data_IF_736743277097
#
_entry.id   IF_736743277097
#
_cell.length_a   1.000
_cell.length_b   1.000
_cell.length_c   1.000
_cell.angle_alpha   90.00
_cell.angle_beta   90.00
_cell.angle_gamma   90.00
#
_symmetry.space_group_name_H-M   'P 1'
#
loop_
_entity.id
_entity.type
_entity.pdbx_description
1 polymer ?
#
# COMPACT_ATOMS: atom_id res chain seq x y z
N UNK A 1 3.99 11.48 14.67
CA UNK A 1 2.63 12.50 15.37
C UNK A 1 3.25 13.37 15.86
N UNK A 2 4.70 13.19 16.53
CA UNK A 2 5.18 14.64 17.11
C UNK A 2 5.77 15.44 16.34
N UNK A 3 6.58 14.81 15.13
CA UNK A 3 6.54 15.65 13.93
C UNK A 3 5.67 16.41 13.64
N UNK A 4 4.85 16.05 13.42
CA UNK A 4 3.27 16.73 12.42
C UNK A 4 2.87 17.58 13.76
N UNK A 5 1.95 18.99 13.56
CA UNK A 5 0.77 19.33 13.78
C UNK A 5 -0.46 18.74 13.34
N UNK A 6 -0.23 17.05 13.30
CA UNK A 6 -1.08 16.36 12.80
C UNK A 6 -2.90 16.61 13.30
N UNK A 7 -4.05 16.46 13.01
CA UNK A 7 -5.15 16.31 13.19
C UNK A 7 -5.39 15.40 13.72
N UNK A 8 -6.59 15.54 14.91
CA UNK A 8 -7.06 13.76 15.37
C UNK A 8 -7.59 12.89 14.46
N UNK A 9 -7.56 13.41 13.18
CA UNK A 9 -8.11 12.15 12.37
C UNK A 9 -7.26 11.27 11.86
N UNK A 10 -6.04 11.40 11.98
CA UNK A 10 -5.16 10.47 12.04
C UNK A 10 -4.86 9.77 13.17
N UNK A 11 -5.01 9.93 14.09
CA UNK A 11 -5.62 8.99 15.12
C UNK A 11 -6.35 8.12 15.12
N UNK A 12 -7.75 8.77 14.81
CA UNK A 12 -9.04 7.60 14.55
C UNK A 12 -8.94 7.04 13.09
N UNK A 13 -8.15 7.47 12.34
CA UNK A 13 -7.73 7.03 10.75
C UNK A 13 -7.40 5.49 11.60
N UNK A 14 -5.68 5.87 12.51
CA UNK A 14 -5.49 4.29 12.86
C UNK A 14 -6.22 3.32 13.35
N UNK A 15 -7.01 3.54 13.94
CA UNK A 15 -8.21 2.79 14.61
C UNK A 15 -8.61 1.71 13.81
N UNK A 16 -9.04 2.79 12.66
CA UNK A 16 -10.11 2.21 11.69
C UNK A 16 -9.39 1.47 10.91
N UNK A 17 -8.75 1.54 10.18
CA UNK A 17 -7.21 0.92 9.28
C UNK A 17 -7.16 -0.39 10.14
N UNK A 18 -6.45 0.25 11.83
CA UNK A 18 -6.05 -1.13 12.70
C UNK A 18 -7.31 -2.38 12.71
N UNK A 19 -7.80 -1.99 12.96
CA UNK A 19 -9.11 -2.82 13.34
C UNK A 19 -9.48 -3.62 12.24
N UNK A 20 -9.84 -3.19 11.30
CA UNK A 20 -10.07 -3.90 9.20
C UNK A 20 -8.91 -5.00 9.60
N UNK A 21 -7.74 -4.34 10.02
CA UNK A 21 -6.57 -5.58 9.40
C UNK A 21 -6.60 -6.62 10.63
N UNK A 22 -6.72 -6.19 11.79
CA UNK A 22 -6.89 -7.14 13.08
C UNK A 22 -8.18 -8.19 12.54
N UNK A 23 -9.35 -8.05 11.92
CA UNK A 23 -10.28 -8.76 11.68
C UNK A 23 -10.51 -9.47 11.14
N UNK A 24 -9.31 -8.86 9.70
CA UNK A 24 -9.00 -9.94 8.82
C UNK A 24 -7.94 -10.75 8.88
N UNK A 25 -7.04 -10.48 9.64
CA UNK A 25 -6.10 -11.38 10.32
C UNK A 25 -6.62 -12.58 11.43
N UNK A 26 -7.68 -12.07 12.11
CA UNK A 26 -8.34 -13.33 13.17
C UNK A 26 -9.46 -13.95 12.18
N UNK A 27 -9.86 -13.55 11.41
CA UNK A 27 -10.56 -14.68 10.46
C UNK A 27 -9.83 -15.52 9.71
N UNK A 28 -8.28 -14.96 8.93
CA UNK A 28 -7.43 -16.27 8.34
C UNK A 28 -7.06 -17.13 9.31
N UNK A 29 -6.66 -16.78 10.51
CA UNK A 29 -6.15 -17.31 11.57
C UNK A 29 -7.30 -18.57 11.85
N UNK A 30 -8.27 -18.02 12.15
CA UNK A 30 -9.70 -19.21 12.25
C UNK A 30 -9.31 -20.34 11.29
N UNK A 31 -9.30 -19.48 9.97
CA UNK A 31 -9.49 -20.62 8.60
C UNK A 31 -8.46 -21.22 8.37
N UNK A 32 -7.61 -21.32 8.94
CA UNK A 32 -5.93 -21.95 8.99
C UNK A 32 -5.70 -22.93 10.21
N UNK A 33 -6.43 -22.63 11.08
CA UNK A 33 -6.86 -23.22 12.46
C UNK A 33 -7.77 -24.35 11.96
N UNK A 34 -9.14 -24.68 11.37
CA UNK A 34 -9.88 -25.08 11.11
C UNK A 34 -9.16 -26.36 10.18
N UNK A 35 -8.19 -25.85 8.90
CA UNK A 35 -7.38 -26.57 7.81
C UNK A 35 -6.61 -27.59 8.77
N UNK A 36 -5.45 -27.09 9.96
CA UNK A 36 -5.24 -27.58 10.41
C UNK A 36 -5.67 -28.63 11.31
N UNK A 37 -6.53 -28.57 11.76
CA UNK A 37 -7.75 -29.75 12.37
C UNK A 37 -7.93 -30.42 11.93
N UNK A 38 -8.73 -30.27 10.26
CA UNK A 38 -9.03 -31.26 9.24
C UNK A 38 -8.11 -32.18 9.03
N UNK A 39 -6.64 -31.56 8.81
CA UNK A 39 -5.63 -32.58 8.57
C UNK A 39 -5.05 -33.50 9.71
N UNK A 40 -5.25 -33.12 10.53
CA UNK A 40 -4.84 -33.74 12.01
C UNK A 40 -5.68 -34.85 11.82
N UNK A 41 -7.13 -34.70 12.01
CA UNK A 41 -8.16 -36.04 11.92
C UNK A 41 -7.81 -36.65 10.98
N UNK A 42 -7.41 -36.37 9.51
CA UNK A 42 -7.35 -37.17 8.45
C UNK A 42 -6.45 -38.28 8.94
N UNK A 43 -4.93 -37.58 9.33
CA UNK A 43 -3.75 -37.96 9.76
C UNK A 43 -4.32 -39.29 10.87
N UNK A 44 -5.11 -38.46 11.61
CA UNK A 44 -5.30 -39.82 12.87
C UNK A 44 -6.17 -41.00 12.16
N UNK A 45 -6.66 -41.07 11.08
CA UNK A 45 -8.58 -42.03 11.25
C UNK A 45 -7.61 -42.21 9.58
N UNK A 46 -6.39 -42.11 9.08
CA UNK A 46 -5.33 -42.81 7.76
C UNK A 46 -6.61 -42.58 6.53
N UNK A 47 -6.79 -41.55 7.05
CA UNK A 47 -7.62 -41.04 5.80
C UNK A 47 -7.07 -39.73 5.02
N UNK A 48 -7.14 -40.36 3.13
CA UNK A 48 -6.33 -39.65 2.41
C UNK A 48 -6.62 -37.60 2.28
N UNK A 49 -5.41 -37.38 2.56
CA UNK A 49 -5.69 -36.17 2.79
C UNK A 49 -6.44 -34.96 1.61
N UNK A 50 -6.86 -35.55 0.45
CA UNK A 50 -7.07 -35.04 -0.90
C UNK A 50 -8.75 -35.09 -0.30
N UNK A 51 -9.13 -36.28 0.19
CA UNK A 51 -10.87 -36.79 1.15
C UNK A 51 -10.94 -35.55 1.91
N UNK A 52 -9.92 -35.41 3.02
CA UNK A 52 -9.95 -34.43 4.05
C UNK A 52 -10.03 -33.27 3.90
N UNK A 53 -9.59 -32.67 3.19
CA UNK A 53 -9.27 -31.35 2.21
C UNK A 53 -10.26 -30.65 1.66
N UNK A 54 -11.40 -30.51 2.07
CA UNK A 54 -12.68 -30.04 1.09
C UNK A 54 -12.32 -28.81 -0.11
N UNK A 55 -12.12 -29.13 -1.26
CA UNK A 55 -11.60 -28.05 -2.49
C UNK A 55 -11.91 -26.54 -1.68
N UNK A 56 -13.18 -26.48 -1.23
CA UNK A 56 -13.95 -25.00 -0.94
C UNK A 56 -12.76 -24.66 -0.21
N UNK A 57 -12.48 -25.34 1.27
CA UNK A 57 -11.91 -24.35 2.42
C UNK A 57 -10.28 -24.39 1.83
N UNK A 58 -9.51 -25.59 1.08
CA UNK A 58 -8.84 -24.88 0.44
C UNK A 58 -8.57 -23.99 -0.38
N UNK A 59 -9.69 -23.47 -1.43
CA UNK A 59 -9.71 -22.10 -2.05
C UNK A 59 -9.59 -21.26 -1.09
N UNK A 60 -10.75 -21.36 -0.09
CA UNK A 60 -10.48 -20.45 1.66
C UNK A 60 -9.61 -19.88 2.01
N UNK A 61 -8.73 -21.02 2.49
CA UNK A 61 -7.24 -21.00 3.06
C UNK A 61 -6.07 -20.26 2.12
N UNK A 62 -6.05 -20.67 0.99
CA UNK A 62 -5.31 -20.51 0.02
C UNK A 62 -5.33 -19.69 -0.97
N UNK A 63 -6.08 -19.17 -1.73
CA UNK A 63 -6.86 -18.75 -2.81
C UNK A 63 -7.21 -16.59 -1.40
N UNK A 64 -7.81 -17.51 -0.17
CA UNK A 64 -7.90 -15.80 0.41
C UNK A 64 -6.27 -15.15 0.89
N UNK A 65 -5.29 -16.02 1.15
CA UNK A 65 -4.36 -15.69 1.56
C UNK A 65 -3.37 -14.75 0.19
N UNK A 66 -3.90 -15.18 -1.16
CA UNK A 66 -3.07 -14.53 -1.80
C UNK A 66 -3.89 -13.10 -2.35
N UNK A 67 -5.06 -12.50 -1.69
CA UNK A 67 -5.93 -11.59 -1.98
C UNK A 67 -5.69 -10.98 -0.48
N UNK A 68 -5.16 -11.30 0.54
CA UNK A 68 -4.12 -10.16 1.92
C UNK A 68 -4.30 -8.62 0.92
N UNK A 69 -3.93 -8.25 0.46
CA UNK A 69 -3.93 -7.19 -0.25
C UNK A 69 -5.11 -6.29 -0.88
N UNK A 70 -6.09 -7.29 -1.13
CA UNK A 70 -6.89 -6.26 -2.14
C UNK A 70 -8.60 -5.60 -1.33
N UNK A 71 -8.63 -5.39 -0.55
CA UNK A 71 -9.89 -4.33 0.41
C UNK A 71 -9.20 -3.21 0.99
N UNK A 72 -9.78 -2.47 -1.00
CA UNK A 72 -9.22 -1.39 -1.01
C UNK A 72 -10.36 -0.13 -0.72
N UNK A 73 -11.09 -0.83 0.17
CA UNK A 73 -12.36 0.31 0.65
C UNK A 73 -12.01 0.11 2.51
N UNK A 74 -10.80 0.05 3.10
CA UNK A 74 -10.42 0.29 4.26
C UNK A 74 -10.58 1.74 4.37
N UNK A 75 -10.98 2.09 5.51
CA UNK A 75 -11.10 3.83 5.51
C UNK A 75 -9.96 3.99 6.27
N UNK A 76 -9.40 5.13 5.59
CA UNK A 76 -7.90 5.44 6.22
C UNK A 76 -7.32 7.00 5.01
N UNK A 77 -6.39 7.24 5.38
CA UNK A 77 -5.71 8.23 4.65
C UNK A 77 -5.56 7.76 3.16
N UNK A 78 -5.99 7.82 2.38
CA UNK A 78 -5.90 7.95 0.89
C UNK A 78 -6.54 8.78 -0.07
N UNK A 79 -5.92 8.85 -1.33
CA UNK A 79 -6.75 10.06 -1.91
C UNK A 79 -8.33 10.01 -2.29
N UNK A 80 -8.92 10.86 -1.74
CA UNK A 80 -10.03 11.41 -1.60
C UNK A 80 -10.76 11.66 -3.34
N UNK A 81 -10.49 11.74 -4.18
CA UNK A 81 -10.68 12.54 -5.01
C UNK A 81 -11.01 11.11 -6.33
N UNK A 82 -9.65 10.36 -6.23
CA UNK A 82 -10.14 9.24 -6.95
C UNK A 82 -9.60 8.07 -6.46
N UNK A 83 -10.23 7.06 -6.51
CA UNK A 83 -9.52 5.36 -5.93
C UNK A 83 -9.55 5.00 -7.19
N UNK A 84 -8.14 4.13 -7.13
CA UNK A 84 -7.18 3.46 -8.43
C UNK A 84 -6.87 1.63 -7.76
N UNK A 85 -7.02 1.10 -8.74
CA UNK A 85 -6.85 -0.22 -8.14
C UNK A 85 -5.49 -0.24 -6.93
N UNK A 86 -4.53 0.74 -7.21
CA UNK A 86 -3.40 0.19 -6.23
C UNK A 86 -3.26 0.82 -5.14
N UNK A 87 -4.43 2.21 -5.04
CA UNK A 87 -4.46 2.70 -3.18
C UNK A 87 -4.66 1.91 -2.16
N UNK A 88 -4.19 1.95 -1.32
CA UNK A 88 -4.21 0.86 -0.27
C UNK A 88 -3.15 -0.02 -0.57
N UNK A 89 -2.73 -0.34 -1.52
CA UNK A 89 -1.67 -1.86 -1.61
C UNK A 89 -0.09 -1.09 -1.53
N UNK A 90 0.72 -2.37 -0.88
CA UNK A 90 1.92 -1.76 -0.49
C UNK A 90 3.00 -1.98 -1.30
N UNK A 91 3.68 -1.07 -1.80
CA UNK A 91 4.52 -0.57 -2.52
C UNK A 91 5.70 -1.65 -2.28
N UNK A 92 6.09 -2.36 -2.90
CA UNK A 92 7.77 -2.85 -3.06
C UNK A 92 8.78 -2.65 -2.09
N UNK A 93 9.82 -3.06 -1.53
CA UNK A 93 10.92 -2.16 -1.16
C UNK A 93 11.95 -1.82 -1.84
N UNK A 94 12.23 -1.98 -3.01
CA UNK A 94 13.03 -1.77 -3.80
C UNK A 94 12.32 -1.32 -5.14
N UNK A 95 13.50 -0.07 -5.46
CA UNK A 95 13.10 1.07 -6.62
C UNK A 95 14.30 1.14 -7.56
N UNK A 96 14.23 0.67 -9.19
CA UNK A 96 15.54 1.47 -9.66
C UNK A 96 15.70 2.20 -10.05
N UNK A 97 16.70 3.23 -10.41
CA UNK A 97 16.43 5.24 -11.24
C UNK A 97 17.13 4.23 -12.59
N UNK A 98 17.19 5.64 -13.00
CA UNK A 98 17.52 5.32 -14.80
C UNK A 98 19.08 4.73 -15.23
N UNK A 99 20.09 4.92 -14.01
CA UNK A 99 21.28 4.23 -13.83
C UNK A 99 21.53 2.73 -14.09
N UNK A 100 19.76 2.43 -13.05
CA UNK A 100 19.78 0.83 -12.69
C UNK A 100 20.47 0.66 -11.47
N UNK A 101 20.32 2.01 -10.75
CA UNK A 101 20.62 1.69 -9.27
C UNK A 101 19.60 1.66 -8.71
N UNK A 102 19.48 0.59 -7.83
CA UNK A 102 19.00 0.14 -6.31
C UNK A 102 18.83 1.02 -5.79
N UNK A 103 17.50 1.47 -5.21
CA UNK A 103 17.16 2.23 -4.50
C UNK A 103 16.41 1.73 -3.30
N UNK A 104 16.53 1.66 -1.90
CA UNK A 104 16.16 1.07 -0.68
C UNK A 104 15.05 1.46 -0.49
N UNK A 105 14.24 1.55 -0.16
CA UNK A 105 13.08 2.43 0.33
C UNK A 105 13.07 2.68 1.71
N UNK A 106 13.28 1.75 2.42
CA UNK A 106 13.51 1.71 3.95
C UNK A 106 14.46 2.42 4.19
N UNK A 107 15.54 2.66 3.44
CA UNK A 107 16.69 3.68 3.80
C UNK A 107 16.34 5.29 3.49
N UNK A 108 15.76 4.93 2.01
CA UNK A 108 15.62 6.56 1.78
C UNK A 108 14.48 7.19 1.84
N UNK A 109 13.64 6.53 2.32
CA UNK A 109 12.18 7.40 2.75
C UNK A 109 11.95 7.27 4.31
N UNK A 110 12.08 6.17 4.77
CA UNK A 110 12.15 5.64 6.10
C UNK A 110 10.65 5.74 6.26
N UNK A 111 10.32 6.71 7.48
CA UNK A 111 8.50 7.24 8.18
C UNK A 111 8.17 7.78 8.00
N UNK A 112 8.51 8.39 6.46
CA UNK A 112 8.08 9.94 5.71
C UNK A 112 7.25 9.87 4.51
N UNK A 113 6.41 10.27 4.36
CA UNK A 113 5.57 10.30 2.57
C UNK A 113 6.48 10.40 1.69
N UNK A 114 6.44 10.07 0.10
CA UNK A 114 7.22 10.07 -0.56
C UNK A 114 6.50 10.08 -1.99
N UNK A 115 6.87 10.52 -2.81
CA UNK A 115 6.89 11.05 -4.11
C UNK A 115 7.59 10.18 -5.00
N UNK A 116 6.93 9.65 -5.57
CA UNK A 116 7.82 8.59 -6.73
C UNK A 116 7.53 9.10 -8.36
N UNK A 117 7.75 9.27 -8.80
CA UNK A 117 7.72 10.15 -10.32
C UNK A 117 9.32 9.56 -11.44
N UNK A 118 8.49 9.01 -12.70
CA UNK A 118 9.45 8.52 -13.27
C UNK A 118 10.50 9.92 -14.36
N UNK A 119 9.93 10.94 -14.06
CA UNK A 119 10.46 12.19 -14.49
C UNK A 119 10.45 12.99 -13.46
N UNK A 120 10.75 14.39 -13.92
CA UNK A 120 10.95 15.36 -12.30
C UNK A 120 9.66 15.77 -12.00
N UNK A 121 9.34 15.71 -10.88
CA UNK A 121 8.38 15.65 -9.92
C UNK A 121 7.66 17.40 -10.23
N UNK A 122 8.90 17.97 -9.74
CA UNK A 122 9.10 19.71 -9.51
C UNK A 122 8.17 20.43 -10.86
N UNK A 123 8.13 19.90 -12.27
CA UNK A 123 7.86 20.56 -13.20
C UNK A 123 6.24 19.85 -13.31
N UNK A 124 5.86 19.91 -11.92
CA UNK A 124 4.43 19.20 -12.09
C UNK A 124 3.72 19.66 -10.78
N UNK A 125 5.15 20.58 -9.84
CA UNK A 125 3.89 21.12 -8.39
C UNK A 125 4.26 22.27 -8.41
N UNK A 126 2.96 22.81 -7.85
CA UNK A 126 3.04 24.25 -7.17
C UNK A 126 4.40 24.49 -6.52
N UNK A 127 5.11 25.95 -6.26
CA UNK A 127 5.85 26.01 -5.40
C UNK A 127 5.58 25.83 -4.12
N UNK A 128 4.28 26.80 -3.30
CA UNK A 128 3.78 26.63 -2.16
C UNK A 128 3.63 24.99 -1.93
N UNK A 129 3.01 24.01 -2.85
CA UNK A 129 2.31 22.63 -2.61
C UNK A 129 4.37 21.74 -2.23
N UNK A 130 5.11 21.99 -2.90
CA UNK A 130 6.33 21.98 -2.41
C UNK A 130 7.02 22.45 -1.57
N UNK A 131 6.93 23.62 -1.05
CA UNK A 131 7.20 24.10 0.57
C UNK A 131 6.41 23.33 1.63
N UNK A 132 5.11 23.39 1.48
CA UNK A 132 4.08 22.29 2.47
C UNK A 132 4.66 21.08 2.37
N UNK A 133 4.98 20.44 1.37
CA UNK A 133 5.16 18.80 1.41
C UNK A 133 6.57 18.77 2.50
N UNK A 134 7.69 19.41 1.72
CA UNK A 134 9.12 19.87 2.32
C UNK A 134 9.10 20.26 3.81
N UNK A 135 8.17 20.57 4.27
CA UNK A 135 7.73 20.94 5.58
C UNK A 135 7.42 19.73 6.81
N UNK A 136 6.69 18.97 5.85
CA UNK A 136 6.34 17.52 6.17
C UNK A 136 7.66 16.38 5.99
N UNK A 137 8.43 17.27 5.91
CA UNK A 137 9.92 15.70 5.30
C UNK A 137 9.44 14.84 4.36
N UNK A 138 8.19 15.39 3.15
CA UNK A 138 8.33 14.50 1.80
C UNK A 138 9.28 14.24 1.62
N UNK A 139 9.63 12.96 0.90
CA UNK A 139 10.76 12.50 0.20
C UNK A 139 10.33 12.29 -1.76
N UNK A 140 11.09 13.04 -2.58
CA UNK A 140 10.63 13.09 -3.71
C UNK A 140 11.88 12.34 -3.99
N UNK A 141 11.27 11.19 -4.92
CA UNK A 141 12.53 10.25 -5.53
C UNK A 141 11.78 10.73 -7.25
N UNK A 142 12.43 10.96 -8.02
CA UNK A 142 12.48 11.17 -9.20
C UNK A 142 13.46 10.33 -9.96
N UNK A 143 13.35 10.33 -11.18
CA UNK A 143 13.63 9.30 -12.06
C UNK A 143 13.66 7.93 -11.90
N UNK A 144 12.92 7.26 -11.16
CA UNK A 144 12.60 6.00 -11.00
C UNK A 144 12.26 5.61 -12.21
N UNK A 145 12.75 4.06 -12.62
CA UNK A 145 12.24 3.66 -14.07
C UNK A 145 11.36 2.10 -13.60
N UNK A 146 12.07 1.42 -12.54
CA UNK A 146 11.07 0.48 -12.28
C UNK A 146 11.32 0.15 -10.76
N UNK A 147 9.86 -0.55 -10.28
CA UNK A 147 9.58 -0.98 -9.13
C UNK A 147 9.91 -2.76 -9.16
N UNK A 148 10.86 -2.65 -8.19
CA UNK A 148 11.86 -3.88 -8.37
C UNK A 148 11.18 -5.31 -7.40
N UNK A 149 10.41 -6.00 -8.61
CA UNK A 149 9.61 -7.45 -8.13
C UNK A 149 8.33 -7.38 -8.59
N UNK A 150 7.94 -5.80 -9.24
CA UNK A 150 6.53 -6.07 -9.09
C UNK A 150 6.41 -4.76 -10.79
N UNK A 151 6.25 -5.93 -11.91
CA UNK A 151 5.77 -5.19 -13.30
C UNK A 151 4.84 -4.82 -13.55
N UNK A 152 3.42 -4.69 -12.38
CA UNK A 152 2.51 -3.72 -12.48
C UNK A 152 1.87 -2.42 -11.97
N UNK A 153 3.23 -2.60 -11.08
CA UNK A 153 3.59 -0.99 -10.12
C UNK A 153 4.83 -0.15 -11.12
N UNK A 154 5.81 -0.98 -12.02
CA UNK A 154 6.47 -0.49 -12.77
C UNK A 154 5.83 0.08 -14.23
N UNK A 155 4.80 -0.30 -14.72
CA UNK A 155 3.76 -0.06 -15.59
C UNK A 155 3.07 1.10 -15.35
N UNK A 156 2.73 1.48 -13.67
CA UNK A 156 2.10 2.35 -13.32
C UNK A 156 2.95 3.61 -12.92
N UNK A 157 4.12 3.62 -13.15
CA UNK A 157 5.42 4.92 -13.09
C UNK A 157 5.09 5.15 -14.86
N UNK A 158 4.54 4.89 -15.45
CA UNK A 158 5.12 5.17 -17.11
C UNK A 158 3.50 5.99 -17.32
N UNK A 159 2.19 5.88 -16.44
CA UNK A 159 1.34 6.20 -16.61
C UNK A 159 0.76 7.81 -15.76
N UNK A 160 1.74 7.88 -14.39
CA UNK A 160 1.22 8.64 -13.40
C UNK A 160 2.81 8.39 -12.55
N UNK A 161 2.59 9.38 -11.24
CA UNK A 161 3.28 9.70 -10.11
C UNK A 161 2.53 8.59 -8.99
N UNK A 162 3.49 8.31 -8.10
CA UNK A 162 2.71 7.53 -7.00
C UNK A 162 2.95 8.45 -5.60
N UNK A 163 2.05 8.65 -4.65
CA UNK A 163 2.57 8.91 -3.68
C UNK A 163 2.24 7.44 -2.85
N UNK A 164 3.13 7.75 -2.17
CA UNK A 164 3.24 6.86 -0.90
C UNK A 164 3.18 7.21 0.68
N UNK A 165 2.52 6.54 1.62
CA UNK A 165 2.63 6.57 3.12
C UNK A 165 3.80 6.28 3.77
N UNK A 166 4.14 7.03 5.02
CA UNK A 166 4.73 6.26 5.51
C UNK A 166 5.30 5.10 6.18
N UNK A 167 3.75 4.00 6.05
CA UNK A 167 3.23 3.08 6.33
C UNK A 167 4.16 1.92 4.97
N UNK A 168 4.23 2.58 3.88
CA UNK A 168 5.01 1.49 2.44
C UNK A 168 3.59 1.31 1.42
N UNK A 169 2.25 1.94 2.11
CA UNK A 169 1.17 2.17 1.18
C UNK A 169 0.99 3.13 0.50
N UNK A 170 0.48 2.93 -1.31
CA UNK A 170 0.33 4.17 -1.48
C UNK A 170 -1.33 4.45 -1.34
N UNK A 171 -0.61 5.90 -1.33
CA UNK A 171 -1.68 6.94 -1.05
C UNK A 171 -2.92 7.10 -2.32
N UNK A 172 -2.11 7.06 -3.33
CA UNK A 172 -2.90 7.10 -5.05
C UNK A 172 -1.74 7.69 -5.53
N UNK A 173 -2.76 6.91 -7.16
CA UNK A 173 -1.74 7.51 -8.34
C UNK A 173 -2.28 8.24 -9.26
N UNK A 174 -1.50 9.83 -9.94
CA UNK A 174 -1.69 10.61 -10.71
C UNK A 174 -2.17 9.58 -12.06
N UNK A 175 -2.75 10.60 -12.79
CA UNK A 175 -4.00 9.73 -14.01
C UNK A 175 -4.15 11.39 -15.00
N UNK A 176 -4.72 11.51 -15.99
CA UNK A 176 -5.17 11.98 -16.94
C UNK A 176 -6.04 12.95 -16.34
N UNK A 177 -6.77 12.59 -15.48
CA UNK A 177 -8.08 12.99 -14.71
C UNK A 177 -7.83 13.41 -13.14
N UNK A 178 -6.23 13.21 -12.59
CA UNK A 178 -5.96 13.59 -11.63
C UNK A 178 -4.53 13.35 -11.31
N UNK A 179 -4.09 14.97 -11.37
CA UNK A 179 -2.98 15.52 -11.70
C UNK A 179 -2.74 15.07 -9.95
N UNK A 180 -0.82 14.91 -10.33
CA UNK A 180 -0.15 14.67 -8.83
C UNK A 180 -0.42 16.27 -7.69
N UNK A 181 -0.64 17.54 -8.47
CA UNK A 181 -0.82 18.61 -7.74
C UNK A 181 -2.28 18.11 -6.75
N UNK A 182 -3.37 17.79 -7.74
CA UNK A 182 -4.69 17.56 -7.03
C UNK A 182 -4.57 17.06 -5.68
N UNK A 183 -3.38 15.78 -5.92
CA UNK A 183 -3.52 14.35 -5.25
C UNK A 183 -2.66 14.97 -3.78
N UNK A 184 -1.22 15.99 -3.90
CA UNK A 184 -0.38 16.91 -2.97
C UNK A 184 -1.24 17.60 -2.13
N UNK A 185 -2.68 18.26 -3.20
CA UNK A 185 -3.66 19.29 -1.76
C UNK A 185 -4.51 18.54 -1.35
N UNK A 186 -4.88 17.55 -1.68
CA UNK A 186 -5.64 16.47 -1.38
C UNK A 186 -4.84 15.72 0.44
N UNK A 187 -3.80 15.17 0.12
CA UNK A 187 -2.87 15.01 1.02
C UNK A 187 -2.65 15.63 2.02
N UNK A 188 -2.51 16.93 1.52
CA UNK A 188 -2.27 18.11 2.70
C UNK A 188 -3.36 18.65 3.50
N UNK A 189 -4.20 18.57 2.96
CA UNK A 189 -5.93 18.83 3.20
C UNK A 189 -6.03 17.44 4.60
N UNK A 190 -5.68 16.34 4.28
CA UNK A 190 -6.04 15.08 5.22
C UNK A 190 -5.17 15.81 6.62
N UNK A 191 -3.78 15.75 6.62
CA UNK A 191 -2.82 15.72 7.09
C UNK A 191 -2.50 17.17 8.05
N UNK A 192 -2.98 18.09 7.42
CA UNK A 192 -2.48 19.51 8.20
C UNK A 192 -3.87 20.43 8.10
#
# INVERSE_FOLDING_TARGET
ITNYKAKDKIINSYNVERNAKIRQTIKSSIVLGQLIDSISVALHNNTPLEEAIVPEAREQAFGKMSKFSDDVNEPGIYNSLAHDIYTGQRLAKNLRDKNNTLIDMDKNIGYNFSIISKNNIFDHLEDDTVSKLKELDCKFLCNIQEIDSDPNLTEVLTSGDIIVRPDMKIFGVSSEKLTIEQMCQDLLSQIT
#
